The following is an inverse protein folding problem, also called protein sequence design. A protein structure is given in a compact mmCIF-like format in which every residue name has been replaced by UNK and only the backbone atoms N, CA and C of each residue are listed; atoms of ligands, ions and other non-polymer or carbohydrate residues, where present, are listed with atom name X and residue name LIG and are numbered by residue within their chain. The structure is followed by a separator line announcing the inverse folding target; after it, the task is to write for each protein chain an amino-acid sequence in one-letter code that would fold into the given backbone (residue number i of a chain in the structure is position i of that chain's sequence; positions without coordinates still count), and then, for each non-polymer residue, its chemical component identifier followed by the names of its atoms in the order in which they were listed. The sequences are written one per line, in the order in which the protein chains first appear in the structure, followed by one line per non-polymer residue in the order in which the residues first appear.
data_IF_375370158462
#
_entry.id   IF_375370158462
#
_cell.length_a   1.000
_cell.length_b   1.000
_cell.length_c   1.000
_cell.angle_alpha   90.00
_cell.angle_beta   90.00
_cell.angle_gamma   90.00
#
_symmetry.space_group_name_H-M   'P 1'
#
loop_
_entity.id
_entity.type
_entity.pdbx_description
1 polymer ?
#
# COMPACT_ATOMS: atom_id res chain seq x y z
N UNK A 1 1.28 8.75 -1.06
CA UNK A 1 2.06 8.74 0.13
C UNK A 1 3.60 9.24 -0.65
N UNK A 2 4.01 10.31 0.36
CA UNK A 2 5.38 10.93 -0.17
C UNK A 2 7.03 9.64 0.83
N UNK A 3 7.72 10.16 -0.17
CA UNK A 3 9.00 9.15 0.49
C UNK A 3 9.36 9.66 1.82
N UNK A 4 8.99 10.61 2.47
CA UNK A 4 9.28 10.57 4.03
C UNK A 4 8.08 9.01 4.78
N UNK A 5 7.06 9.49 3.74
CA UNK A 5 5.84 9.04 4.99
C UNK A 5 6.03 7.08 4.59
N UNK A 6 6.60 7.17 3.51
CA UNK A 6 7.10 5.33 3.09
C UNK A 6 8.32 5.28 3.67
N UNK A 7 9.11 6.19 4.24
CA UNK A 7 10.27 5.49 4.98
C UNK A 7 9.60 5.44 7.01
N UNK A 8 8.52 6.33 6.91
CA UNK A 8 8.01 6.15 8.12
C UNK A 8 7.11 5.07 8.39
N UNK A 9 5.92 5.08 7.61
CA UNK A 9 5.55 3.42 7.43
C UNK A 9 6.87 2.25 7.61
N UNK A 10 7.59 2.20 6.98
CA UNK A 10 8.53 1.25 6.89
C UNK A 10 8.96 0.73 9.04
N UNK A 11 9.83 1.98 8.93
CA UNK A 11 9.68 1.86 10.24
C UNK A 11 9.13 1.35 11.09
N UNK A 12 8.15 1.81 10.97
CA UNK A 12 6.75 1.79 12.15
C UNK A 12 6.52 0.16 12.46
N UNK A 13 6.72 -0.37 10.98
CA UNK A 13 6.09 -1.92 11.00
C UNK A 13 7.74 -2.77 11.34
N UNK A 14 8.58 -2.01 11.98
CA UNK A 14 10.40 -2.73 12.20
C UNK A 14 11.11 -3.67 11.03
N UNK A 15 10.27 -2.98 9.96
CA UNK A 15 10.95 -4.02 8.45
C UNK A 15 12.17 -3.18 8.39
N UNK A 16 12.81 -3.96 7.97
CA UNK A 16 14.14 -3.36 6.86
C UNK A 16 14.16 -3.36 5.51
N UNK A 17 14.49 -2.56 4.77
CA UNK A 17 14.36 -2.06 2.98
C UNK A 17 14.44 -4.07 2.62
N UNK A 18 14.62 -4.85 2.81
CA UNK A 18 14.79 -5.98 2.10
C UNK A 18 13.81 -6.77 3.09
N UNK A 19 13.38 -6.80 4.06
CA UNK A 19 11.71 -7.37 4.36
C UNK A 19 10.72 -6.69 4.15
N UNK A 20 10.68 -5.18 3.79
CA UNK A 20 9.84 -4.25 3.31
C UNK A 20 9.42 -4.70 1.04
N UNK A 21 10.71 -4.72 1.05
CA UNK A 21 10.59 -5.35 -0.42
C UNK A 21 9.68 -7.02 -0.64
N UNK A 22 10.64 -8.17 0.04
CA UNK A 22 9.70 -8.98 0.24
C UNK A 22 8.14 -9.03 0.64
N UNK A 23 8.12 -8.15 1.34
CA UNK A 23 6.33 -8.40 1.71
C UNK A 23 5.47 -7.15 0.72
N UNK A 24 6.14 -6.44 -0.12
CA UNK A 24 5.66 -5.88 -1.29
C UNK A 24 5.62 -6.77 -2.68
N UNK A 25 6.39 -7.73 -2.90
CA UNK A 25 6.63 -8.21 -3.84
C UNK A 25 7.76 -7.43 -5.13
N UNK A 26 8.42 -6.24 -4.13
CA UNK A 26 9.18 -5.47 -5.20
C UNK A 26 10.93 -6.04 -4.96
N UNK A 27 11.51 -5.50 -5.81
CA UNK A 27 13.03 -5.78 -5.41
C UNK A 27 13.40 -4.25 -4.18
N UNK A 28 14.34 -4.46 -3.55
CA UNK A 28 15.37 -3.82 -2.61
C UNK A 28 15.42 -2.50 -2.95
N UNK A 29 15.88 -2.53 -4.35
CA UNK A 29 16.55 -1.55 -5.14
C UNK A 29 14.92 -0.30 -5.20
N UNK A 30 14.09 -0.66 -5.26
CA UNK A 30 12.71 0.00 -5.68
C UNK A 30 12.50 0.59 -4.65
N UNK A 31 12.29 0.16 -3.09
CA UNK A 31 12.48 0.49 -1.78
C UNK A 31 13.51 1.67 -1.82
N UNK A 32 14.40 1.20 -1.81
CA UNK A 32 15.13 2.86 -2.06
C UNK A 32 14.89 3.70 -2.52
N UNK A 33 14.10 3.80 -4.08
CA UNK A 33 14.30 4.92 -4.91
C UNK A 33 12.94 5.67 -4.00
N UNK A 34 11.76 4.83 -3.54
CA UNK A 34 10.32 5.53 -3.24
C UNK A 34 11.07 6.53 -1.57
N UNK A 35 11.83 5.71 -1.14
CA UNK A 35 12.39 6.52 0.29
C UNK A 35 13.33 7.52 0.03
N UNK A 36 14.36 7.59 -1.15
CA UNK A 36 14.77 8.74 -1.98
C UNK A 36 14.23 9.71 -2.37
N UNK A 37 12.81 9.42 -3.34
CA UNK A 37 11.64 10.32 -3.78
C UNK A 37 12.75 10.23 -5.78
N UNK A 38 13.69 9.23 -6.25
CA UNK A 38 14.30 9.86 -6.91
C UNK A 38 14.92 8.30 -7.92
N UNK A 39 15.17 8.11 -8.66
CA UNK A 39 16.22 7.46 -9.76
C UNK A 39 16.34 7.97 -10.79
N UNK A 40 17.77 7.58 -10.97
CA UNK A 40 19.30 8.24 -11.82
C UNK A 40 18.63 9.90 -12.13
N UNK A 41 18.22 10.83 -11.07
CA UNK A 41 18.18 12.10 -11.19
C UNK A 41 16.91 12.10 -11.57
N UNK A 42 15.62 11.80 -11.40
CA UNK A 42 14.52 11.48 -11.99
C UNK A 42 13.73 11.46 -10.93
N UNK A 43 12.37 12.09 -10.10
CA UNK A 43 11.21 12.23 -9.41
C UNK A 43 10.45 10.75 -9.75
N UNK A 44 10.59 10.32 -8.24
CA UNK A 44 9.95 8.53 -8.47
C UNK A 44 8.60 8.90 -7.72
N UNK A 45 7.37 8.83 -8.11
CA UNK A 45 6.09 8.34 -7.46
C UNK A 45 5.98 7.13 -7.21
N UNK A 46 5.48 7.25 -5.57
CA UNK A 46 5.47 5.64 -5.40
C UNK A 46 3.60 5.65 -6.08
N UNK A 47 3.57 4.40 -6.70
CA UNK A 47 2.54 4.01 -7.48
C UNK A 47 1.36 3.81 -6.38
N UNK A 48 -0.30 3.83 -6.86
CA UNK A 48 -1.29 3.77 -6.07
C UNK A 48 -1.33 2.13 -5.76
N UNK A 49 -0.84 1.19 -6.26
CA UNK A 49 -0.73 -0.23 -6.07
C UNK A 49 0.09 -0.78 -4.54
N UNK A 50 1.21 -0.16 -4.58
CA UNK A 50 1.87 0.37 -3.56
C UNK A 50 1.40 1.02 -2.39
N UNK A 51 0.88 2.21 -2.46
CA UNK A 51 0.47 2.78 -1.36
C UNK A 51 -0.88 1.47 -0.78
N UNK A 52 -1.67 1.34 -1.97
CA UNK A 52 -2.47 0.10 -1.04
C UNK A 52 -2.19 -0.91 -0.45
N UNK A 53 -1.03 -1.78 -0.91
CA UNK A 53 -0.14 -2.42 -0.62
C UNK A 53 0.59 -2.35 1.37
N UNK A 54 0.80 -0.94 0.97
CA UNK A 54 1.52 -0.78 2.28
C UNK A 54 0.04 -0.19 3.72
N UNK A 55 -0.90 0.19 2.86
CA UNK A 55 -1.90 0.18 4.16
C UNK A 55 -2.54 -1.61 4.53
N UNK A 56 -2.45 -2.43 3.38
CA UNK A 56 -2.65 -3.52 3.77
C UNK A 56 -1.97 -3.74 4.90
N UNK A 57 -0.73 -4.56 4.90
CA UNK A 57 0.14 -4.51 5.60
C UNK A 57 0.05 -3.76 7.05
N UNK A 58 -0.03 -2.37 7.11
CA UNK A 58 -0.39 -1.64 8.36
C UNK A 58 -1.61 -2.29 8.72
N UNK A 59 -2.47 -2.91 8.28
CA UNK A 59 -3.47 -3.64 8.74
C UNK A 59 -3.50 -5.34 9.19
N UNK A 60 -1.94 -6.16 9.15
CA UNK A 60 -2.06 -6.77 9.10
C UNK A 60 -2.33 -8.15 8.32
N UNK A 61 -2.45 -7.41 7.00
CA UNK A 61 -3.14 -8.25 5.61
C UNK A 61 -1.58 -8.37 4.88
N UNK A 62 -0.92 -9.80 4.66
CA UNK A 62 0.28 -10.37 3.90
C UNK A 62 -0.18 -10.67 2.50
N UNK A 63 -1.18 -11.58 2.31
CA UNK A 63 -2.13 -11.57 1.23
C UNK A 63 -3.60 -11.71 1.56
N UNK A 64 -4.24 -11.54 -0.09
CA UNK A 64 -6.08 -11.27 -0.02
C UNK A 64 -6.38 -12.52 -1.12
N UNK A 65 -7.26 -13.19 -1.04
CA UNK A 65 -7.44 -14.51 -1.55
C UNK A 65 -8.72 -13.89 -2.73
N UNK A 66 -8.98 -12.97 -2.77
CA UNK A 66 -9.98 -12.45 -3.42
C UNK A 66 -11.83 -12.52 -2.67
N UNK A 67 -11.50 -12.70 -1.71
CA UNK A 67 -12.93 -13.06 -0.92
C UNK A 67 -13.50 -11.71 -0.78
N UNK A 68 -14.93 -11.85 0.08
CA UNK A 68 -15.35 -10.91 0.04
C UNK A 68 -15.20 -10.49 1.46
N UNK A 69 -14.58 -9.27 2.16
CA UNK A 69 -14.39 -8.21 3.17
C UNK A 69 -15.72 -7.70 3.99
N UNK A 70 -15.65 -8.33 4.71
CA UNK A 70 -16.75 -8.61 6.07
C UNK A 70 -16.91 -6.61 6.17
N UNK A 71 -17.95 -6.38 5.53
CA UNK A 71 -18.43 -4.59 5.74
C UNK A 71 -18.66 -4.30 4.09
N UNK A 72 -18.42 -5.03 3.20
CA UNK A 72 -18.55 -4.68 1.72
C UNK A 72 -20.27 -4.58 1.34
N UNK A 73 -20.78 -5.30 2.09
CA UNK A 73 -22.15 -5.59 2.19
C UNK A 73 -22.62 -4.32 2.36
N UNK A 74 -23.05 -3.17 1.45
CA UNK A 74 -23.48 -2.16 1.66
C UNK A 74 -23.50 -0.90 0.65
N UNK A 75 -23.79 -1.42 -0.52
CA UNK A 75 -24.51 -0.48 -1.69
C UNK A 75 -25.40 -1.50 -2.33
N UNK A 76 -26.01 -2.18 -1.26
CA UNK A 76 -27.64 -2.48 -2.01
C UNK A 76 -28.20 -1.41 -2.43
N UNK A 77 -29.04 -0.85 -3.07
CA UNK A 77 -29.82 -0.03 -3.72
C UNK A 77 -30.64 0.90 -3.00
N UNK A 78 -30.25 1.93 -2.53
CA UNK A 78 -31.93 3.01 -2.49
C UNK A 78 -32.23 3.39 -4.14
N UNK A 79 -33.30 2.20 -4.36
CA UNK A 79 -34.02 2.83 -5.31
C UNK A 79 -35.12 3.39 -4.54
N UNK A 80 -35.84 4.62 -4.78
CA UNK A 80 -36.51 5.59 -4.66
C UNK A 80 -38.16 4.56 -4.38
N UNK A 81 -38.37 4.68 -3.06
CA UNK A 81 -40.15 4.43 -2.82
C UNK A 81 -40.33 5.86 -2.49
N UNK A 82 -41.44 6.38 -3.53
CA UNK A 82 -42.43 7.15 -3.13
C UNK A 82 -43.28 7.56 -4.53
N UNK A 83 -44.64 7.37 -4.70
CA UNK A 83 -45.60 7.12 -3.70
C UNK A 83 -46.84 7.52 -4.87
#
# INVERSE_FOLDING_TARGET
MDPEAFRTWRKSLGLKQKDAAERLGLKKRVIQYYEKGHRDGKAVEIPKTVELACLALSLGYDSYDGGPLRGTAAKEKSAPVEA
#
